data_IF_232031034916
#
_entry.id   IF_232031034916
#
_cell.length_a   1.000
_cell.length_b   1.000
_cell.length_c   1.000
_cell.angle_alpha   90.00
_cell.angle_beta   90.00
_cell.angle_gamma   90.00
#
_symmetry.space_group_name_H-M   'P 1'
#
loop_
_entity.id
_entity.type
_entity.pdbx_description
1 polymer ?
#
# COMPACT_ATOMS: atom_id res chain seq x y z
N UNK A 1 -17.39 -0.91 0.61
CA UNK A 1 -16.02 -0.30 1.20
C UNK A 1 -14.98 0.36 -0.31
N UNK A 2 -14.57 1.36 -0.07
CA UNK A 2 -13.55 2.06 -1.15
C UNK A 2 -11.96 2.06 -0.61
N UNK A 3 -10.94 0.99 -1.01
CA UNK A 3 -9.83 0.84 -0.34
C UNK A 3 -9.39 1.67 -1.79
N UNK A 4 -8.16 2.98 -0.91
CA UNK A 4 -6.80 3.06 -1.50
C UNK A 4 -5.71 3.08 -1.49
N UNK A 5 -4.82 2.79 -2.62
CA UNK A 5 -3.81 1.53 -2.90
C UNK A 5 -2.26 2.50 -2.24
N UNK A 6 -2.35 2.75 -1.07
CA UNK A 6 -1.09 3.99 -0.72
C UNK A 6 -1.34 5.53 -1.30
N UNK A 7 -0.37 5.93 -0.83
CA UNK A 7 -0.39 7.56 -0.99
C UNK A 7 -1.41 8.22 -0.60
N UNK A 8 -2.02 8.10 0.40
CA UNK A 8 -3.06 8.73 0.95
C UNK A 8 -2.98 10.28 1.24
N UNK A 9 -1.65 10.83 1.77
CA UNK A 9 -1.19 12.04 1.98
C UNK A 9 -2.01 13.07 2.83
N UNK A 10 -3.40 12.69 3.44
CA UNK A 10 -3.84 13.94 4.11
C UNK A 10 -3.65 13.52 5.72
N UNK A 11 -2.69 13.06 6.04
CA UNK A 11 -1.94 12.94 7.50
C UNK A 11 -0.34 13.12 6.79
N UNK A 12 -0.21 14.39 6.89
CA UNK A 12 1.48 14.74 6.69
C UNK A 12 1.74 15.56 7.73
N UNK A 13 1.22 16.90 7.74
CA UNK A 13 1.38 18.05 8.79
C UNK A 13 1.30 17.50 10.32
N UNK A 14 1.86 18.11 11.14
CA UNK A 14 1.49 18.02 12.40
C UNK A 14 -0.12 18.55 12.95
N UNK A 15 -0.55 17.69 13.24
CA UNK A 15 -1.91 17.63 13.69
C UNK A 15 -2.22 18.82 14.44
N UNK A 16 -3.41 19.53 13.66
CA UNK A 16 -3.62 20.86 14.05
C UNK A 16 -3.39 21.90 13.87
N UNK A 17 -2.13 21.68 12.91
CA UNK A 17 -1.30 23.11 12.04
C UNK A 17 -2.27 23.60 11.26
N UNK A 18 -1.95 24.75 10.35
CA UNK A 18 -2.49 25.47 9.17
C UNK A 18 -2.80 24.57 8.08
N UNK A 19 -1.77 23.66 7.90
CA UNK A 19 -1.75 22.69 6.88
C UNK A 19 -2.89 21.80 6.96
N UNK A 20 -2.85 20.71 8.03
CA UNK A 20 -3.65 19.75 8.56
C UNK A 20 -4.97 20.24 8.57
N UNK A 21 -5.41 21.54 8.76
CA UNK A 21 -6.62 22.02 8.59
C UNK A 21 -7.24 21.90 7.27
N UNK A 22 -6.55 21.67 6.16
CA UNK A 22 -7.09 21.84 4.76
C UNK A 22 -7.26 20.41 4.96
N UNK A 23 -6.25 19.42 5.00
CA UNK A 23 -6.32 18.37 5.02
C UNK A 23 -7.38 17.41 5.78
N UNK A 24 -7.61 18.07 6.94
CA UNK A 24 -8.34 17.55 7.89
C UNK A 24 -9.81 18.01 7.11
N UNK A 25 -10.07 18.93 6.14
CA UNK A 25 -11.27 18.89 5.60
C UNK A 25 -11.94 17.91 4.75
N UNK A 26 -10.71 17.23 3.66
CA UNK A 26 -10.37 16.71 3.05
C UNK A 26 -11.04 15.16 3.81
N UNK A 27 -10.27 14.69 4.95
CA UNK A 27 -10.89 13.81 5.67
C UNK A 27 -12.07 13.63 6.17
N UNK A 28 -12.69 15.04 6.73
CA UNK A 28 -14.36 14.40 6.90
C UNK A 28 -14.71 14.43 5.73
N UNK A 29 -14.56 15.43 4.49
CA UNK A 29 -15.52 15.05 3.42
C UNK A 29 -15.58 13.33 2.69
N UNK A 30 -14.22 12.85 3.31
CA UNK A 30 -14.61 11.21 3.43
C UNK A 30 -15.21 10.29 3.95
N UNK A 31 -15.13 11.21 4.90
CA UNK A 31 -16.48 10.77 6.39
C UNK A 31 -17.58 10.66 6.06
N UNK A 32 -17.62 11.80 4.98
CA UNK A 32 -19.31 12.10 4.92
C UNK A 32 -19.46 10.92 4.29
N UNK A 33 -19.05 10.44 2.48
CA UNK A 33 -19.12 9.16 2.12
C UNK A 33 -19.98 8.25 2.29
N UNK A 34 -21.07 7.34 1.63
CA UNK A 34 -21.97 6.17 1.97
C UNK A 34 -21.10 5.40 2.41
N UNK A 35 -20.13 5.59 1.36
CA UNK A 35 -19.03 3.89 1.72
C UNK A 35 -17.75 3.97 2.86
N UNK A 36 -17.25 2.61 3.49
CA UNK A 36 -16.66 2.86 4.47
C UNK A 36 -15.27 2.93 3.70
N UNK A 37 -14.08 4.00 3.95
CA UNK A 37 -13.12 4.51 3.47
C UNK A 37 -11.81 3.64 4.23
N UNK A 38 -10.91 3.21 3.49
CA UNK A 38 -9.88 2.07 4.18
C UNK A 38 -8.30 2.64 2.74
N UNK A 39 -7.03 2.24 3.12
CA UNK A 39 -6.12 2.75 2.75
C UNK A 39 -4.96 1.81 3.10
N UNK A 40 -4.17 1.36 2.71
CA UNK A 40 -3.40 0.96 2.80
C UNK A 40 -2.07 1.95 3.11
N UNK A 41 -1.06 2.16 3.56
CA UNK A 41 0.19 3.34 3.62
C UNK A 41 1.00 3.17 2.50
N UNK A 42 1.69 4.09 1.88
CA UNK A 42 2.49 3.96 0.63
C UNK A 42 3.64 4.94 1.29
N UNK A 43 4.64 5.43 0.24
CA UNK A 43 5.99 5.94 0.47
C UNK A 43 5.67 7.60 0.54
N UNK A 44 4.30 7.91 0.42
CA UNK A 44 4.33 9.57 0.68
C UNK A 44 2.74 9.60 2.03
N UNK A 45 3.76 9.08 3.21
CA UNK A 45 2.47 9.31 3.94
C UNK A 45 3.53 10.29 5.24
N UNK A 46 2.79 10.99 6.21
CA UNK A 46 3.30 11.40 7.18
C UNK A 46 3.66 10.45 8.51
N UNK A 47 4.41 9.49 8.22
CA UNK A 47 4.40 8.54 9.44
C UNK A 47 3.84 8.87 11.15
N UNK A 48 5.07 9.96 11.23
CA UNK A 48 5.00 10.57 12.84
C UNK A 48 3.58 11.19 12.96
N UNK A 49 3.37 11.58 12.02
CA UNK A 49 1.41 11.59 12.76
C UNK A 49 0.14 10.34 12.42
N UNK A 50 0.61 9.66 11.63
CA UNK A 50 0.02 8.46 11.18
C UNK A 50 -0.36 7.81 12.44
N UNK A 51 1.36 7.33 12.87
CA UNK A 51 1.21 6.45 14.33
C UNK A 51 0.66 6.75 15.40
N UNK A 52 0.58 8.01 15.40
CA UNK A 52 -0.24 8.72 16.90
C UNK A 52 -1.81 8.03 16.63
N UNK A 53 -2.45 7.87 16.01
CA UNK A 53 -3.97 7.63 15.73
C UNK A 53 -3.98 6.40 16.23
N UNK A 54 -5.01 5.87 17.19
CA UNK A 54 -5.39 4.60 17.83
C UNK A 54 -5.58 3.48 16.68
N UNK A 55 -5.15 1.96 17.31
CA UNK A 55 -5.25 1.04 16.55
C UNK A 55 -6.57 0.12 17.14
N UNK A 56 -7.52 -0.16 16.33
CA UNK A 56 -8.87 -1.05 16.53
C UNK A 56 -9.14 -2.64 15.48
N UNK A 57 -9.79 -3.39 16.24
CA UNK A 57 -9.89 -4.47 15.72
C UNK A 57 -11.41 -4.09 14.69
N UNK A 58 -11.06 -4.38 13.33
CA UNK A 58 -12.33 -4.44 12.36
C UNK A 58 -12.27 -5.08 11.35
N UNK A 59 -12.86 -5.20 11.09
CA UNK A 59 -13.04 -6.41 9.43
C UNK A 59 -12.35 -7.25 9.65
N UNK A 60 -12.24 -8.02 10.99
CA UNK A 60 -11.50 -9.63 11.07
C UNK A 60 -9.60 -8.72 11.41
N UNK A 61 -9.30 -7.95 11.01
CA UNK A 61 -7.79 -7.40 11.35
C UNK A 61 -7.42 -6.30 12.49
N UNK A 62 -6.27 -6.08 12.53
CA UNK A 62 -6.50 -4.79 13.16
C UNK A 62 -6.23 -3.29 12.27
N UNK A 63 -6.79 -2.23 12.44
CA UNK A 63 -7.11 -1.03 11.33
C UNK A 63 -6.42 -0.07 12.62
N UNK A 64 -5.72 1.14 12.18
CA UNK A 64 -5.73 2.19 12.74
C UNK A 64 -6.66 3.08 12.30
N UNK A 65 -7.57 3.84 13.34
CA UNK A 65 -8.34 4.60 12.98
C UNK A 65 -8.44 6.34 12.84
N UNK A 66 -8.55 6.73 11.70
CA UNK A 66 -8.59 7.98 11.81
C UNK A 66 -9.90 8.92 12.19
N UNK A 67 -10.27 9.54 12.96
CA UNK A 67 -11.73 10.15 13.32
C UNK A 67 -11.20 11.09 12.47
N UNK A 68 -13.28 11.96 12.14
CA UNK A 68 -13.34 12.57 11.41
C UNK A 68 -15.03 13.42 12.37
N UNK A 69 -15.49 13.97 11.72
CA UNK A 69 -16.94 15.00 12.04
C UNK A 69 -18.02 13.64 12.28
N UNK A 70 -17.51 12.50 11.14
CA UNK A 70 -18.63 11.50 10.72
C UNK A 70 -18.26 10.31 10.79
N UNK A 71 -18.19 9.25 10.28
CA UNK A 71 -17.49 8.36 10.04
C UNK A 71 -16.02 7.99 9.58
N UNK A 72 -15.05 7.47 10.67
CA UNK A 72 -14.00 7.56 10.70
C UNK A 72 -13.23 6.60 9.66
N UNK A 73 -12.13 7.34 9.00
CA UNK A 73 -11.17 6.45 7.96
C UNK A 73 -10.31 5.33 8.95
N UNK A 74 -10.32 4.54 7.95
CA UNK A 74 -9.30 2.96 8.34
C UNK A 74 -8.20 2.91 7.59
N UNK A 75 -6.84 3.20 7.94
CA UNK A 75 -5.83 2.51 7.42
C UNK A 75 -5.32 0.80 7.51
N UNK A 76 -5.86 0.42 7.20
CA UNK A 76 -5.39 -1.27 7.06
C UNK A 76 -3.98 -1.03 6.87
N UNK A 77 -3.48 -1.76 8.25
CA UNK A 77 -2.25 -2.48 8.78
C UNK A 77 -1.85 -3.38 8.02
N UNK A 78 -0.42 -3.56 7.87
CA UNK A 78 0.63 -4.66 7.24
C UNK A 78 0.57 -5.93 7.86
N UNK A 79 0.31 -6.68 7.17
CA UNK A 79 0.39 -8.09 7.38
C UNK A 79 -0.85 -8.54 8.14
N UNK A 80 -1.89 -7.67 8.17
CA UNK A 80 -3.12 -7.98 8.70
C UNK A 80 -4.18 -8.56 7.53
N UNK A 81 -4.63 -9.43 8.05
CA UNK A 81 -5.95 -10.31 7.15
C UNK A 81 -7.24 -9.97 7.69
N UNK A 82 -7.90 -9.09 6.53
CA UNK A 82 -9.13 -8.94 6.81
C UNK A 82 -10.26 -9.96 5.69
N UNK A 83 -11.33 -9.45 6.07
CA UNK A 83 -12.38 -10.33 5.63
C UNK A 83 -13.71 -9.22 4.96
N UNK A 84 -13.84 -8.86 4.04
CA UNK A 84 -14.77 -8.02 3.12
C UNK A 84 -15.66 -8.84 2.34
N UNK A 85 -16.99 -9.00 2.80
CA UNK A 85 -17.72 -9.55 2.22
C UNK A 85 -17.64 -10.94 1.89
N UNK A 86 -16.78 -11.70 3.05
CA UNK A 86 -16.43 -13.32 3.31
C UNK A 86 -15.28 -13.52 2.28
N UNK A 87 -14.30 -12.66 1.65
CA UNK A 87 -13.23 -12.68 0.96
C UNK A 87 -12.00 -12.30 1.82
N UNK A 88 -10.80 -13.26 1.90
CA UNK A 88 -10.09 -12.94 2.66
C UNK A 88 -9.41 -12.09 2.45
N UNK A 89 -8.69 -10.61 2.28
CA UNK A 89 -8.02 -9.92 1.79
C UNK A 89 -6.69 -9.26 3.18
N UNK A 90 -5.77 -9.15 2.28
CA UNK A 90 -4.42 -8.94 2.80
C UNK A 90 -3.51 -7.58 2.70
N UNK A 91 -3.10 -7.04 3.79
CA UNK A 91 -2.89 -5.87 3.53
C UNK A 91 -1.50 -5.68 3.68
N UNK A 92 -0.88 -4.91 2.25
CA UNK A 92 0.43 -4.93 2.11
C UNK A 92 1.44 -3.77 2.16
N UNK A 93 0.99 -2.87 2.77
CA UNK A 93 1.36 -1.13 2.85
C UNK A 93 3.12 -0.67 2.41
N UNK A 94 3.42 0.45 2.07
CA UNK A 94 4.65 0.65 1.94
C UNK A 94 5.57 0.52 1.24
N UNK A 95 6.26 1.36 0.43
CA UNK A 95 7.18 1.33 -0.94
C UNK A 95 8.63 2.53 -0.39
N UNK A 96 9.59 1.67 -1.12
CA UNK A 96 10.81 2.90 -1.41
C UNK A 96 10.46 3.97 -1.79
N UNK A 97 10.84 5.18 -1.30
CA UNK A 97 11.15 6.34 -2.43
C UNK A 97 12.06 6.40 -2.62
N UNK A 98 12.09 6.62 -3.98
CA UNK A 98 13.62 6.57 -5.35
C UNK A 98 14.22 7.43 -5.08
N UNK A 99 13.48 9.20 -4.67
CA UNK A 99 13.97 10.14 -4.62
C UNK A 99 14.57 10.72 -2.81
N UNK A 100 14.52 9.41 -1.93
CA UNK A 100 14.91 9.34 -0.26
C UNK A 100 16.41 10.26 -0.25
N UNK A 101 17.12 10.38 -1.30
CA UNK A 101 18.51 11.23 -1.03
C UNK A 101 18.38 12.70 -1.36
N UNK A 102 17.30 12.82 -1.89
CA UNK A 102 16.73 14.65 -1.92
C UNK A 102 15.75 15.29 -1.37
N UNK A 103 15.06 14.18 0.48
CA UNK A 103 14.40 14.59 1.18
C UNK A 103 14.67 14.51 2.09
N UNK A 104 14.57 15.36 2.80
CA UNK A 104 14.42 15.64 4.49
C UNK A 104 13.89 14.27 5.30
N UNK A 105 14.86 13.46 6.40
CA UNK A 105 14.06 12.14 7.32
C UNK A 105 13.19 13.24 8.23
N UNK A 106 11.84 11.95 8.50
CA UNK A 106 10.94 12.44 9.44
C UNK A 106 9.91 14.32 8.86
N UNK A 107 10.33 14.61 7.85
CA UNK A 107 9.71 15.70 7.64
C UNK A 107 9.18 15.45 5.69
N UNK A 108 9.48 14.77 5.02
CA UNK A 108 9.31 14.66 3.51
C UNK A 108 9.85 12.88 2.90
N UNK A 109 10.34 12.35 4.39
CA UNK A 109 10.84 11.07 3.71
C UNK A 109 11.12 10.22 5.51
N UNK A 110 10.79 8.84 5.54
CA UNK A 110 10.33 8.28 6.51
C UNK A 110 11.10 6.81 6.79
N UNK A 111 11.63 6.54 7.41
CA UNK A 111 12.48 5.18 7.15
C UNK A 111 11.22 3.82 7.28
N UNK A 112 9.74 4.50 8.33
CA UNK A 112 8.76 3.35 7.78
C UNK A 112 8.15 2.84 6.23
N UNK A 113 8.36 3.92 5.52
CA UNK A 113 8.18 3.63 4.10
C UNK A 113 8.50 2.42 3.88
N UNK A 114 9.41 1.64 4.52
CA UNK A 114 9.93 0.51 4.14
C UNK A 114 9.74 -0.58 5.55
N UNK A 115 9.48 -2.15 5.40
CA UNK A 115 9.49 -2.43 6.24
C UNK A 115 10.64 -3.23 7.15
N UNK A 116 10.50 -3.06 8.55
CA UNK A 116 11.29 -3.59 8.76
C UNK A 116 11.25 -4.86 8.83
N UNK A 117 12.68 -5.94 10.18
CA UNK A 117 12.41 -7.40 10.21
C UNK A 117 11.20 -7.67 11.04
N UNK A 118 10.78 -6.91 11.82
CA UNK A 118 9.64 -7.68 13.02
C UNK A 118 8.16 -7.75 11.59
N UNK A 119 8.28 -6.17 11.17
CA UNK A 119 6.71 -6.26 10.21
C UNK A 119 6.86 -7.91 9.21
N UNK A 120 8.31 -7.98 8.90
CA UNK A 120 8.47 -8.88 7.55
C UNK A 120 7.78 -10.33 8.11
N UNK A 121 8.40 -10.49 9.73
CA UNK A 121 7.81 -11.66 10.07
C UNK A 121 6.88 -12.01 10.49
N UNK A 122 5.65 -10.98 10.89
CA UNK A 122 4.89 -10.78 11.40
C UNK A 122 3.89 -11.22 9.79
N UNK A 123 4.05 -10.34 9.01
CA UNK A 123 3.36 -10.80 7.78
C UNK A 123 3.55 -12.42 7.03
N UNK A 124 4.30 -13.27 7.58
CA UNK A 124 4.67 -14.85 7.19
C UNK A 124 4.03 -15.28 7.85
N UNK A 125 4.07 -15.04 9.30
CA UNK A 125 3.20 -15.46 9.77
C UNK A 125 1.65 -15.43 10.11
N UNK A 126 1.06 -14.19 9.41
CA UNK A 126 -0.26 -14.03 9.06
C UNK A 126 -0.60 -14.87 8.04
N UNK A 127 0.51 -14.51 7.12
CA UNK A 127 0.19 -15.40 5.39
C UNK A 127 0.09 -17.40 5.76
N UNK A 128 1.38 -17.53 6.67
CA UNK A 128 1.17 -18.78 7.09
C UNK A 128 -0.13 -19.64 7.94
N UNK A 129 -0.50 -18.48 8.71
CA UNK A 129 -2.03 -18.48 9.64
C UNK A 129 -3.15 -18.71 8.76
N UNK A 130 -3.15 -18.28 7.62
CA UNK A 130 -4.28 -17.47 7.16
C UNK A 130 -3.98 -18.16 5.55
N UNK A 131 -4.36 -19.96 5.49
CA UNK A 131 -4.43 -20.24 3.73
C UNK A 131 -5.57 -19.84 3.14
N UNK A 132 -5.06 -19.77 1.82
CA UNK A 132 -6.66 -19.08 0.72
C UNK A 132 -6.78 -18.01 0.89
N UNK A 133 -5.83 -16.96 0.82
CA UNK A 133 -5.87 -14.71 1.02
C UNK A 133 -6.14 -15.07 -0.70
N UNK A 134 -7.54 -14.65 -0.84
CA UNK A 134 -7.83 -14.29 -1.96
C UNK A 134 -7.35 -13.10 -3.23
N UNK A 135 -6.84 -11.92 -1.90
CA UNK A 135 -7.07 -10.74 -2.53
C UNK A 135 -5.59 -10.01 -1.78
N UNK A 136 -5.06 -9.66 -2.70
CA UNK A 136 -3.77 -8.99 -1.81
C UNK A 136 -4.03 -7.46 -2.40
N UNK A 137 -4.20 -6.30 -1.42
CA UNK A 137 -3.94 -4.96 -1.37
C UNK A 137 -2.44 -4.11 -0.90
N UNK A 138 -2.14 -3.70 -1.73
CA UNK A 138 -0.76 -3.08 -1.72
C UNK A 138 -0.38 -1.77 -2.74
N UNK A 139 0.32 -1.15 -1.65
CA UNK A 139 1.22 0.20 -2.54
C UNK A 139 2.24 -0.32 -3.65
N UNK A 140 2.69 -1.19 -3.23
CA UNK A 140 3.91 -1.37 -4.63
C UNK A 140 3.21 -3.01 -4.94
N UNK A 141 4.04 -3.69 -6.02
CA UNK A 141 4.28 -5.20 -6.17
C UNK A 141 5.46 -5.87 -6.32
N UNK A 142 5.42 -7.37 -6.12
CA UNK A 142 6.24 -7.68 -6.23
C UNK A 142 7.76 -7.47 -7.48
N UNK A 143 9.03 -7.88 -7.36
CA UNK A 143 9.58 -7.49 -7.98
C UNK A 143 9.75 -8.11 -9.06
N UNK A 144 9.70 -9.34 -9.30
CA UNK A 144 9.55 -9.83 -11.10
C UNK A 144 8.59 -9.08 -11.72
N UNK A 145 7.40 -8.78 -10.78
CA UNK A 145 6.12 -7.82 -11.80
C UNK A 145 6.17 -6.17 -11.98
N UNK A 146 7.44 -5.74 -11.22
CA UNK A 146 8.11 -4.36 -11.57
C UNK A 146 9.05 -4.18 -13.00
N UNK A 147 9.24 -5.52 -12.84
CA UNK A 147 10.11 -5.92 -14.24
C UNK A 147 8.91 -5.78 -15.22
N UNK A 148 8.05 -6.44 -15.09
CA UNK A 148 7.09 -6.27 -16.25
C UNK A 148 6.78 -4.99 -16.39
N UNK A 149 6.25 -4.19 -15.30
CA UNK A 149 5.53 -3.10 -15.46
C UNK A 149 6.92 -2.52 -16.76
N UNK A 150 8.29 -1.94 -16.20
CA UNK A 150 8.88 -1.40 -16.61
C UNK A 150 9.32 -1.70 -18.51
N UNK A 151 9.18 -3.50 -18.89
CA UNK A 151 8.76 -4.13 -19.41
C UNK A 151 7.75 -3.12 -20.71
N UNK A 152 6.34 -3.46 -20.09
CA UNK A 152 5.18 -2.93 -20.85
C UNK A 152 5.27 -1.36 -20.88
N UNK A 153 5.27 0.21 -19.99
CA UNK A 153 5.77 1.05 -20.25
C UNK A 153 6.79 1.51 -21.36
N UNK A 154 7.70 0.42 -22.12
CA UNK A 154 8.14 0.75 -22.84
C UNK A 154 9.44 2.00 -22.16
N UNK A 155 9.78 1.20 -21.83
CA UNK A 155 11.03 2.94 -20.46
C UNK A 155 12.21 3.60 -21.78
N UNK A 156 10.89 4.57 -21.85
CA UNK A 156 10.86 5.61 -22.53
C UNK A 156 11.97 6.64 -21.56
N UNK A 157 11.97 6.52 -20.60
CA UNK A 157 13.58 6.50 -20.19
C UNK A 157 14.10 5.62 -19.56
N UNK A 158 15.09 5.17 -20.75
CA UNK A 158 15.79 3.84 -21.04
C UNK A 158 16.72 4.27 -19.38
N UNK A 159 17.32 5.13 -19.10
CA UNK A 159 17.98 5.46 -17.74
C UNK A 159 17.30 4.58 -16.29
N UNK A 160 16.21 4.94 -16.07
CA UNK A 160 15.40 4.21 -15.38
C UNK A 160 15.40 2.64 -15.01
N UNK A 161 15.05 2.04 -16.50
CA UNK A 161 15.07 1.07 -16.29
C UNK A 161 16.16 0.57 -16.56
N UNK A 162 16.87 0.90 -16.80
CA UNK A 162 18.68 0.32 -16.43
C UNK A 162 19.10 0.34 -15.40
N UNK A 163 19.09 1.33 -14.62
CA UNK A 163 19.34 1.57 -13.50
C UNK A 163 18.38 0.96 -12.01
N UNK A 164 17.25 0.25 -12.56
CA UNK A 164 16.97 -0.52 -11.80
C UNK A 164 17.25 -2.13 -12.23
N UNK A 165 17.34 -2.17 -13.47
CA UNK A 165 18.44 -3.83 -13.51
C UNK A 165 19.78 -3.77 -13.49
N UNK A 166 20.45 -2.73 -12.90
CA UNK A 166 21.84 -2.70 -12.40
C UNK A 166 21.26 -2.61 -10.83
N UNK A 167 20.72 -2.65 -10.34
CA UNK A 167 20.29 -2.61 -8.72
C UNK A 167 20.55 -1.57 -8.43
N UNK A 168 20.49 -0.30 -8.78
CA UNK A 168 20.49 1.25 -8.51
C UNK A 168 19.47 1.81 -8.37
N UNK A 169 17.96 0.95 -8.61
CA UNK A 169 16.84 0.85 -7.71
C UNK A 169 15.99 0.19 -7.12
N UNK A 170 16.84 0.26 -5.91
CA UNK A 170 16.00 -1.14 -5.20
C UNK A 170 15.12 -0.66 -4.55
N UNK A 171 13.77 -1.01 -4.30
CA UNK A 171 13.00 -1.75 -3.63
C UNK A 171 12.49 -2.33 -2.54
N UNK A 172 13.42 -2.29 -1.14
CA UNK A 172 13.17 -3.21 -0.54
C UNK A 172 11.99 -4.20 -0.09
N UNK A 173 10.84 -3.28 0.12
CA UNK A 173 9.64 -3.47 0.17
C UNK A 173 9.07 -4.58 -1.38
N UNK A 174 8.85 -4.15 -2.36
CA UNK A 174 8.77 -5.00 -3.69
C UNK A 174 10.24 -6.52 -3.53
N UNK A 175 11.05 -6.37 -3.08
CA UNK A 175 11.76 -7.79 -2.72
C UNK A 175 11.37 -8.61 -1.73
N UNK A 176 11.29 -8.21 -0.40
CA UNK A 176 10.26 -8.67 0.04
C UNK A 176 8.74 -9.72 0.11
N UNK A 177 8.22 -9.09 -0.79
CA UNK A 177 6.68 -9.13 -1.41
C UNK A 177 7.59 -10.60 -2.08
N UNK A 178 8.70 -10.24 -2.94
CA UNK A 178 9.15 -11.36 -4.09
C UNK A 178 9.29 -12.31 -2.83
N UNK A 179 9.88 -12.16 -1.57
CA UNK A 179 10.04 -13.76 -1.43
C UNK A 179 8.98 -13.92 -0.38
N UNK A 180 7.59 -12.99 -0.34
CA UNK A 180 6.47 -14.23 0.42
C UNK A 180 6.01 -15.09 -0.99
N UNK A 181 6.06 -14.51 -2.34
CA UNK A 181 5.57 -15.00 -3.50
C UNK A 181 6.49 -16.52 -3.30
N UNK A 182 7.47 -16.66 -3.25
CA UNK A 182 8.23 -17.66 -3.94
C UNK A 182 9.02 -18.47 -2.92
N UNK A 183 8.54 -17.99 -1.83
CA UNK A 183 8.93 -18.93 -0.33
C UNK A 183 8.11 -19.01 0.13
N UNK A 184 6.63 -18.70 0.68
CA UNK A 184 5.63 -18.67 1.02
C UNK A 184 4.52 -18.81 0.63
N UNK A 185 4.52 -19.16 -0.83
CA UNK A 185 3.50 -19.35 -1.48
C UNK A 185 2.14 -18.61 -1.32
N UNK A 186 2.44 -16.86 -1.07
CA UNK A 186 1.34 -15.94 -1.05
C UNK A 186 0.86 -16.27 -2.85
N UNK A 187 -0.14 -16.60 -3.06
CA UNK A 187 -0.91 -17.32 -4.21
C UNK A 187 -2.07 -16.29 -4.55
N UNK A 188 -2.39 -15.16 -4.49
CA UNK A 188 -3.46 -14.64 -4.09
C UNK A 188 -4.56 -14.99 -5.75
N UNK A 189 -5.67 -14.62 -5.98
CA UNK A 189 -6.42 -14.48 -7.23
C UNK A 189 -6.42 -13.53 -8.03
N UNK A 190 -5.37 -12.29 -7.15
CA UNK A 190 -5.29 -11.14 -7.47
C UNK A 190 -4.62 -9.97 -6.64
N UNK A 191 -3.83 -9.33 -7.14
CA UNK A 191 -2.94 -8.77 -6.56
C UNK A 191 -3.09 -7.14 -6.83
N UNK A 192 -3.63 -6.04 -6.14
CA UNK A 192 -4.07 -4.92 -6.43
C UNK A 192 -2.74 -4.22 -5.35
N UNK A 193 -2.09 -2.98 -6.04
CA UNK A 193 -1.47 -2.15 -6.44
C UNK A 193 -1.26 -0.84 -6.98
N UNK A 194 -0.24 -0.05 -6.26
CA UNK A 194 -0.93 1.52 -7.02
C UNK A 194 1.17 1.75 -7.39
N UNK A 195 1.15 3.28 -6.81
CA UNK A 195 2.83 3.41 -6.69
C UNK A 195 3.41 3.80 -8.05
N UNK A 196 3.46 3.06 -8.84
CA UNK A 196 3.79 3.31 -10.09
C UNK A 196 2.74 4.54 -11.59
N UNK A 197 2.10 5.04 -10.93
CA UNK A 197 1.15 6.20 -11.67
C UNK A 197 0.56 5.12 -13.28
N UNK A 198 0.43 4.05 -13.15
CA UNK A 198 -0.83 3.23 -13.79
C UNK A 198 -2.10 2.65 -13.87
N UNK A 199 -2.38 2.89 -14.60
CA UNK A 199 -4.44 2.33 -14.43
C UNK A 199 -4.53 0.85 -15.59
N UNK A 200 -3.79 -0.06 -15.45
CA UNK A 200 -4.00 -1.15 -16.24
C UNK A 200 -3.37 -2.80 -15.87
N UNK A 201 -3.97 -3.63 -16.37
CA UNK A 201 -3.57 -4.95 -16.10
C UNK A 201 -2.47 -4.86 -16.14
N UNK A 202 -1.47 -5.44 -15.42
CA UNK A 202 -0.20 -5.91 -15.94
C UNK A 202 0.07 -7.33 -16.32
N UNK A 203 0.24 -8.39 -15.71
CA UNK A 203 -0.02 -9.64 -16.16
C UNK A 203 -1.03 -10.79 -15.12
N UNK A 204 -0.96 -12.05 -15.96
CA UNK A 204 -1.12 -13.10 -15.03
C UNK A 204 0.08 -13.54 -14.65
N UNK A 205 0.56 -14.01 -13.58
CA UNK A 205 1.59 -15.12 -13.47
C UNK A 205 1.23 -15.88 -12.78
N UNK A 206 1.16 -17.34 -12.53
CA UNK A 206 1.29 -18.22 -11.40
C UNK A 206 -0.46 -18.33 -10.83
N UNK A 207 -0.90 -18.20 -12.18
CA UNK A 207 -2.32 -17.89 -11.65
C UNK A 207 -2.97 -16.45 -10.66
N UNK A 208 -2.17 -16.01 -10.44
CA UNK A 208 -2.11 -14.82 -9.86
C UNK A 208 -2.90 -13.37 -10.82
N UNK A 209 -3.62 -12.34 -10.87
CA UNK A 209 -4.33 -11.49 -11.92
C UNK A 209 -3.24 -10.06 -11.19
N UNK A 210 -2.21 -9.44 -11.74
CA UNK A 210 -1.46 -8.00 -10.89
C UNK A 210 -1.96 -6.96 -11.63
N UNK A 211 -2.77 -6.02 -10.63
CA UNK A 211 -3.55 -4.94 -11.42
C UNK A 211 -2.89 -3.75 -10.76
N UNK A 212 -2.36 -2.75 -11.46
CA UNK A 212 -1.45 -1.53 -10.72
C UNK A 212 -3.26 -0.78 -11.27
N UNK A 213 -3.42 0.45 -10.22
CA UNK A 213 -3.98 1.19 -10.40
C UNK A 213 -3.63 2.81 -10.09
N UNK A 214 -4.28 3.84 -11.06
CA UNK A 214 -3.66 5.45 -10.79
C UNK A 214 -4.75 5.92 -10.34
N UNK A 215 -5.22 6.25 -11.50
CA UNK A 215 -6.77 7.25 -12.34
C UNK A 215 -7.95 7.03 -10.95
N UNK A 216 -8.47 7.90 -10.83
CA UNK A 216 -9.75 8.12 -9.77
C UNK A 216 -11.11 7.33 -10.53
N UNK A 217 -10.67 6.48 -10.75
CA UNK A 217 -12.09 5.41 -11.25
C UNK A 217 -11.60 4.40 -10.22
N UNK A 218 -12.96 4.19 -9.35
CA UNK A 218 -12.81 3.02 -8.83
C UNK A 218 -13.42 1.53 -9.38
N UNK A 219 -12.39 0.77 -9.44
CA UNK A 219 -12.72 -0.86 -9.82
C UNK A 219 -13.18 -1.53 -8.61
N UNK A 220 -14.37 -2.15 -9.13
CA UNK A 220 -15.10 -3.23 -8.71
C UNK A 220 -14.20 -4.34 -8.74
N UNK A 221 -13.70 -5.05 -7.18
CA UNK A 221 -12.93 -5.95 -6.77
C UNK A 221 -14.13 -7.21 -6.07
N UNK A 222 -14.15 -7.23 -5.87
CA UNK A 222 -15.46 -8.05 -4.71
C UNK A 222 -16.59 -7.34 -4.52
#
# INVERSE_FOLDING_TARGET
FLIQLGDFGLIWDKIGCKKDKQHNHWRNWLGEKSYTFCFVDGNHEGYTELEQFPIEHKFGGKVRVIPTDNKPLYQLLRGEVYNFNGHKCIALGGAESQDKQWRIPDVSWWKQENWNHAETEYIIDQIQANPNIEYVFAHTCPDSISYEILRHVGATSAGTYKEYYEGKCECQVARAMQVLVDEFDLKPKEWHFGHWHLDCFVTEKDGVKYQCHYNHKPTKVI
#
